data_IF_236995560855
#
_entry.id   IF_236995560855
#
_cell.length_a   1.000
_cell.length_b   1.000
_cell.length_c   1.000
_cell.angle_alpha   90.00
_cell.angle_beta   90.00
_cell.angle_gamma   90.00
#
_symmetry.space_group_name_H-M   'P 1'
#
loop_
_entity.id
_entity.type
_entity.pdbx_description
1 polymer ?
#
# COMPACT_ATOMS: atom_id res chain seq x y z
N UNK A 1 -0.75 -5.97 -24.53
CA UNK A 1 -1.13 -4.33 -24.48
C UNK A 1 0.09 -3.74 -23.35
N UNK A 2 0.94 -2.84 -24.06
CA UNK A 2 1.53 -2.39 -23.14
C UNK A 2 1.37 -1.19 -22.18
N UNK A 3 2.00 -1.77 -20.96
CA UNK A 3 1.13 -1.33 -19.10
C UNK A 3 2.08 -0.54 -18.62
N UNK A 4 1.86 0.36 -17.86
CA UNK A 4 2.35 1.04 -16.96
C UNK A 4 1.19 1.17 -15.48
N UNK A 5 2.23 0.67 -14.63
CA UNK A 5 2.14 0.80 -13.55
C UNK A 5 2.77 1.98 -12.71
N UNK A 6 1.60 2.95 -11.80
CA UNK A 6 2.11 4.34 -11.27
C UNK A 6 1.53 4.11 -9.80
N UNK A 7 2.57 4.37 -8.78
CA UNK A 7 2.01 4.58 -7.63
C UNK A 7 1.91 5.76 -6.63
N UNK A 8 0.99 6.45 -6.29
CA UNK A 8 0.84 7.32 -6.19
C UNK A 8 1.41 7.90 -4.36
N UNK A 9 1.91 9.30 -4.36
CA UNK A 9 2.47 9.49 -3.14
C UNK A 9 2.01 10.17 -2.15
N UNK A 10 2.18 11.21 -1.18
CA UNK A 10 1.70 12.05 0.04
C UNK A 10 0.78 12.83 -0.92
N UNK A 11 -0.23 12.87 -0.03
CA UNK A 11 -1.51 13.58 -0.45
C UNK A 11 -2.91 12.86 -1.00
N UNK A 12 -2.63 11.67 -1.36
CA UNK A 12 -3.55 10.79 -1.54
C UNK A 12 -4.06 9.74 -0.61
N UNK A 13 -3.29 9.54 0.88
CA UNK A 13 -3.84 9.01 1.88
C UNK A 13 -5.61 9.49 1.97
N UNK A 14 -6.33 8.45 2.45
CA UNK A 14 -7.87 8.56 3.55
C UNK A 14 -7.76 7.74 4.54
N UNK A 15 -8.60 8.42 5.00
CA UNK A 15 -9.41 7.01 6.42
C UNK A 15 -9.82 6.16 5.88
N UNK A 16 -9.60 4.91 6.11
CA UNK A 16 -10.40 3.74 5.66
C UNK A 16 -9.58 3.15 4.79
N UNK A 17 -8.46 3.57 4.13
CA UNK A 17 -7.92 2.96 2.89
C UNK A 17 -7.48 1.75 3.21
N UNK A 18 -7.73 0.94 1.96
CA UNK A 18 -7.25 -0.86 2.31
C UNK A 18 -7.57 -1.44 2.89
N UNK A 19 -8.38 -1.19 4.08
CA UNK A 19 -9.82 -1.73 4.79
C UNK A 19 -10.05 -2.95 4.41
N UNK A 20 -10.92 -2.77 3.28
CA UNK A 20 -11.74 -3.44 2.70
C UNK A 20 -11.11 -4.78 1.85
N UNK A 21 -9.68 -4.13 1.23
CA UNK A 21 -8.99 -5.21 1.03
C UNK A 21 -8.51 -5.93 2.04
N UNK A 22 -8.26 -5.70 3.14
CA UNK A 22 -7.72 -6.46 4.22
C UNK A 22 -8.96 -7.64 4.84
N UNK A 23 -9.97 -7.12 4.96
CA UNK A 23 -11.16 -7.60 5.02
C UNK A 23 -11.55 -9.03 4.21
N UNK A 24 -11.45 -8.77 3.00
CA UNK A 24 -11.26 -9.35 1.80
C UNK A 24 -10.71 -10.88 1.58
N UNK A 25 -9.43 -10.53 1.50
CA UNK A 25 -7.95 -10.93 1.04
C UNK A 25 -7.23 -11.22 2.86
N UNK A 26 -6.90 -12.24 2.61
CA UNK A 26 -5.94 -12.73 3.66
C UNK A 26 -4.56 -12.28 3.89
N UNK A 27 -4.13 -12.30 2.37
CA UNK A 27 -2.62 -11.61 1.93
C UNK A 27 -2.32 -10.31 2.30
N UNK A 28 -3.70 -9.83 1.94
CA UNK A 28 -3.50 -8.18 1.71
C UNK A 28 -3.48 -7.95 3.60
N UNK A 29 -4.25 -8.83 4.50
CA UNK A 29 -4.29 -8.45 6.47
C UNK A 29 -2.60 -8.39 6.60
N UNK A 30 -2.10 -9.61 5.92
CA UNK A 30 -0.78 -10.36 6.28
C UNK A 30 0.29 -8.70 6.57
N UNK A 31 0.40 -8.31 5.14
CA UNK A 31 0.83 -7.21 5.07
C UNK A 31 1.14 -5.72 6.06
N UNK A 32 -0.65 -5.69 6.22
CA UNK A 32 -0.98 -4.83 7.36
C UNK A 32 -0.73 -5.36 8.75
N UNK A 33 -0.68 -6.47 8.74
CA UNK A 33 0.16 -6.93 9.73
C UNK A 33 1.64 -7.45 10.33
N UNK A 34 2.22 -7.52 9.29
CA UNK A 34 3.84 -6.93 9.36
C UNK A 34 4.49 -5.66 9.40
N UNK A 35 3.58 -4.63 8.81
CA UNK A 35 3.70 -3.14 9.31
C UNK A 35 3.67 -2.95 10.74
N UNK A 36 2.98 -3.42 11.12
CA UNK A 36 2.47 -2.98 12.41
C UNK A 36 3.14 -3.52 13.78
N UNK A 37 3.59 -4.73 13.15
CA UNK A 37 4.61 -5.33 14.06
C UNK A 37 6.17 -4.77 13.45
N UNK A 38 6.32 -4.35 12.68
CA UNK A 38 7.97 -3.52 12.13
C UNK A 38 7.73 -2.20 12.94
N UNK A 39 6.76 -1.58 12.92
CA UNK A 39 6.75 0.04 13.48
C UNK A 39 6.19 -0.19 14.98
N UNK A 40 5.49 -1.61 15.53
CA UNK A 40 5.47 -1.57 16.77
C UNK A 40 4.41 -0.81 16.78
N UNK A 41 3.88 -0.43 16.54
CA UNK A 41 2.60 0.56 16.68
C UNK A 41 1.24 -0.04 15.77
N UNK A 42 0.19 0.20 16.43
CA UNK A 42 -1.39 -0.09 15.53
C UNK A 42 -1.63 1.01 14.52
N UNK A 43 -0.57 1.50 13.57
CA UNK A 43 -0.82 2.31 12.34
C UNK A 43 -2.18 1.95 11.45
N UNK A 44 -2.21 0.48 11.50
CA UNK A 44 -3.84 0.02 11.16
C UNK A 44 -4.92 0.75 11.55
N UNK A 45 -5.04 1.25 12.87
CA UNK A 45 -5.65 2.23 13.70
C UNK A 45 -6.18 3.55 12.92
N UNK A 46 -4.72 3.97 12.63
CA UNK A 46 -4.65 5.50 12.08
C UNK A 46 -5.26 5.16 10.84
N UNK A 47 -4.14 3.96 10.01
CA UNK A 47 -4.91 4.44 8.78
C UNK A 47 -7.04 3.92 8.53
N UNK A 48 -7.14 3.32 9.15
CA UNK A 48 -8.79 2.68 9.15
C UNK A 48 -9.92 3.78 9.73
N UNK A 49 -9.39 4.01 11.41
CA UNK A 49 -10.39 4.40 12.05
C UNK A 49 -9.88 5.97 12.37
N UNK A 50 -8.68 6.90 12.01
CA UNK A 50 -8.34 7.99 11.76
C UNK A 50 -7.91 8.55 13.27
N UNK A 51 -7.82 9.94 13.42
CA UNK A 51 -8.32 10.53 12.83
C UNK A 51 -7.87 11.21 11.59
N UNK A 52 -8.17 11.90 10.54
CA UNK A 52 -7.74 11.84 9.53
C UNK A 52 -6.12 13.13 9.33
N UNK A 53 -6.56 14.14 9.81
CA UNK A 53 -5.31 15.48 10.31
C UNK A 53 -4.28 14.24 11.09
N UNK A 54 -4.44 13.14 11.76
CA UNK A 54 -3.28 12.24 12.46
C UNK A 54 -2.51 11.72 11.23
N UNK A 55 -3.10 10.71 10.65
CA UNK A 55 -3.26 10.16 9.16
C UNK A 55 -2.61 11.12 8.10
N UNK A 56 -2.51 12.76 8.51
CA UNK A 56 -1.73 13.42 7.27
C UNK A 56 -0.66 13.86 8.02
N UNK A 57 -0.37 13.38 8.70
CA UNK A 57 1.38 13.80 9.51
C UNK A 57 1.96 12.96 8.33
N UNK A 58 3.22 13.19 8.25
CA UNK A 58 4.55 12.13 6.87
C UNK A 58 4.45 10.92 7.48
N UNK A 59 4.70 10.95 8.96
CA UNK A 59 5.30 10.01 9.52
C UNK A 59 4.10 8.73 9.74
N UNK A 60 3.07 9.04 9.62
CA UNK A 60 1.94 7.77 9.41
C UNK A 60 1.14 8.07 7.31
N UNK A 61 1.67 9.22 7.08
CA UNK A 61 1.16 8.96 6.06
C UNK A 61 1.93 8.18 4.50
N UNK A 62 3.30 8.47 5.34
CA UNK A 62 4.62 7.48 4.39
C UNK A 62 3.87 6.37 4.38
N UNK A 63 4.39 5.70 5.84
CA UNK A 63 4.40 4.05 5.67
C UNK A 63 2.72 3.68 5.48
N UNK A 64 1.56 4.31 5.90
CA UNK A 64 0.64 4.13 5.34
C UNK A 64 -0.07 4.24 4.06
N UNK A 65 0.44 4.62 2.80
CA UNK A 65 0.71 4.59 1.66
C UNK A 65 1.65 3.82 0.78
N UNK A 66 2.15 3.34 1.62
CA UNK A 66 3.06 2.65 1.30
C UNK A 66 2.32 0.65 1.27
N UNK A 67 2.00 0.54 2.77
CA UNK A 67 1.15 -0.41 3.09
C UNK A 67 0.05 -0.72 2.07
N UNK A 68 -0.77 0.02 1.80
CA UNK A 68 -1.83 -0.18 1.12
C UNK A 68 -1.33 -0.11 -0.67
N UNK A 69 -0.28 0.15 -0.77
CA UNK A 69 0.52 -0.13 -2.03
C UNK A 69 1.23 -1.37 -2.69
N UNK A 70 1.40 -1.87 -1.47
CA UNK A 70 1.97 -3.28 -1.52
C UNK A 70 1.03 -4.53 -0.94
N UNK A 71 -0.21 -4.10 0.15
CA UNK A 71 -1.24 -5.03 -0.02
C UNK A 71 -1.85 -5.63 -1.20
N UNK A 72 -2.12 -4.15 -1.81
CA UNK A 72 -2.51 -4.73 -2.92
C UNK A 72 -1.86 -5.46 -4.04
N UNK A 73 -1.02 -4.92 -4.57
CA UNK A 73 0.04 -5.76 -5.45
C UNK A 73 0.17 -6.89 -5.11
N UNK A 74 0.32 -8.11 -3.41
CA UNK A 74 0.15 -8.96 -3.31
C UNK A 74 -1.46 -9.47 -3.15
N UNK A 75 -2.45 -8.94 -3.29
CA UNK A 75 -3.76 -9.33 -3.89
C UNK A 75 -3.25 -9.51 -5.55
N UNK A 76 -3.03 -8.77 -6.14
CA UNK A 76 -3.02 -8.70 -7.60
C UNK A 76 -1.62 -10.30 -7.98
N UNK A 77 -0.88 -10.23 -7.36
CA UNK A 77 0.11 -11.28 -7.60
C UNK A 77 -0.75 -12.64 -7.00
N UNK A 78 -1.40 -12.75 -5.66
CA UNK A 78 -2.09 -14.31 -4.99
C UNK A 78 -3.45 -14.47 -5.79
N UNK A 79 -4.33 -13.77 -5.76
CA UNK A 79 -5.85 -13.36 -6.68
C UNK A 79 -5.70 -13.51 -7.73
N UNK A 80 -4.82 -12.59 -8.89
CA UNK A 80 -5.04 -12.87 -10.15
C UNK A 80 -3.74 -13.11 -10.76
N UNK A 81 -3.19 -13.54 -10.63
CA UNK A 81 -1.53 -13.96 -10.89
C UNK A 81 -0.90 -13.18 -11.72
N UNK A 82 -1.00 -11.97 -11.78
CA UNK A 82 -0.72 -10.68 -12.13
C UNK A 82 0.65 -9.98 -11.25
N UNK A 83 1.78 -9.80 -11.86
CA UNK A 83 3.36 -9.45 -11.35
C UNK A 83 3.54 -8.18 -12.02
N UNK A 84 3.97 -6.99 -11.11
CA UNK A 84 4.55 -5.90 -11.82
C UNK A 84 5.58 -6.18 -12.57
N UNK A 85 6.71 -6.81 -11.86
CA UNK A 85 7.78 -7.24 -12.33
C UNK A 85 7.84 -7.83 -14.18
N UNK A 86 6.96 -8.37 -14.14
CA UNK A 86 6.83 -9.76 -15.32
C UNK A 86 5.61 -9.17 -16.14
N UNK A 87 4.53 -8.42 -15.81
CA UNK A 87 3.66 -8.58 -16.42
C UNK A 87 3.77 -6.57 -17.18
N UNK A 88 4.23 -5.86 -16.23
CA UNK A 88 4.34 -4.31 -16.39
C UNK A 88 5.53 -4.00 -17.72
N UNK A 89 5.20 -3.28 -17.81
CA UNK A 89 6.81 -2.64 -19.32
C UNK A 89 7.10 -1.53 -18.38
N UNK A 90 6.53 -0.78 -18.06
CA UNK A 90 6.98 0.54 -17.17
C UNK A 90 6.32 0.44 -15.55
N UNK A 91 6.84 0.85 -14.49
CA UNK A 91 7.08 1.61 -13.55
C UNK A 91 7.56 2.61 -12.81
N UNK A 92 6.36 3.33 -12.18
CA UNK A 92 7.26 4.64 -11.53
C UNK A 92 6.39 5.15 -10.45
N UNK A 93 6.91 5.92 -9.59
CA UNK A 93 6.09 5.92 -8.49
C UNK A 93 6.30 8.06 -7.95
N UNK A 94 5.35 8.76 -7.76
CA UNK A 94 5.46 9.83 -7.73
C UNK A 94 6.11 9.80 -6.14
N UNK A 95 7.26 10.77 -6.06
CA UNK A 95 7.60 10.89 -4.56
C UNK A 95 7.98 9.46 -3.99
N UNK A 96 7.09 9.75 -2.73
CA UNK A 96 7.12 8.08 -1.81
C UNK A 96 6.68 7.06 -2.74
N UNK A 97 5.72 7.21 -3.86
CA UNK A 97 5.50 6.28 -4.50
C UNK A 97 6.22 5.28 -5.12
N UNK A 98 7.65 6.21 -5.40
CA UNK A 98 8.87 5.49 -6.28
C UNK A 98 9.43 4.61 -5.16
N UNK A 99 9.29 4.13 -3.74
CA UNK A 99 9.78 3.13 -3.03
C UNK A 99 8.90 2.19 -3.14
N UNK A 100 7.34 2.60 -3.26
CA UNK A 100 6.04 1.08 -3.82
C UNK A 100 6.62 0.95 -5.07
N UNK A 101 6.78 1.72 -6.46
CA UNK A 101 7.44 0.79 -7.27
C UNK A 101 8.59 0.36 -7.60
N UNK A 102 9.73 0.41 -6.26
CA UNK A 102 10.72 -0.20 -6.52
C UNK A 102 10.98 -1.54 -5.53
N UNK A 103 10.35 -1.90 -4.88
CA UNK A 103 9.42 -2.54 -3.61
C UNK A 103 8.45 -3.81 -4.51
N UNK A 104 8.36 -3.99 -5.55
CA UNK A 104 7.75 -5.33 -6.14
C UNK A 104 8.10 -6.39 -5.14
N UNK A 105 7.34 -7.08 -4.76
CA UNK A 105 7.47 -8.47 -4.41
C UNK A 105 8.81 -9.79 -4.77
#
# INVERSE_FOLDING_TARGET
>A
MTAAFTFPGQGSQAVGMGKALADAFPVARAVFDEVDAALGEKLTGIIWDGPAETLQLTENAQPALMAVSIATLRVLETEAGFSVGRDAAYVAGHSLGEYSALAPP
#
